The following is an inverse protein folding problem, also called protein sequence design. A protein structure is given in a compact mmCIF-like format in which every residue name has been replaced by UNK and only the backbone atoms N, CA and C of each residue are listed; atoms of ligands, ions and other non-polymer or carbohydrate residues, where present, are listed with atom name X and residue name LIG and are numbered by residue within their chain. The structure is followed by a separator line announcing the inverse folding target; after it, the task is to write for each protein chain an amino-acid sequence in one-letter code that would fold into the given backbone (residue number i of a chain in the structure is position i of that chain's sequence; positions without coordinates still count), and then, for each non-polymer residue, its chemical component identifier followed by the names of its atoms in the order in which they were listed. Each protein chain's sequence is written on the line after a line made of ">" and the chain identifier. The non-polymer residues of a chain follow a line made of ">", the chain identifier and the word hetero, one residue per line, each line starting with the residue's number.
data_IF_879890344694
#
_entry.id   IF_879890344694
#
_cell.length_a   1.000
_cell.length_b   1.000
_cell.length_c   1.000
_cell.angle_alpha   90.00
_cell.angle_beta   90.00
_cell.angle_gamma   90.00
#
_symmetry.space_group_name_H-M   'P 1'
#
loop_
_entity.id
_entity.type
_entity.pdbx_description
1 polymer ?
#
# COMPACT_ATOMS: atom_id res chain seq x y z
N UNK A 1 7.27 0.48 -15.23
CA UNK A 1 6.89 -0.50 -14.36
C UNK A 1 6.38 0.36 -13.13
N UNK A 2 5.49 -0.58 -12.26
CA UNK A 2 4.84 0.25 -11.16
C UNK A 2 4.89 0.07 -9.79
N UNK A 3 4.83 1.14 -8.78
CA UNK A 3 4.72 0.52 -7.60
C UNK A 3 3.46 0.06 -7.15
N UNK A 4 3.16 -0.72 -6.32
CA UNK A 4 1.85 -0.46 -5.92
C UNK A 4 1.78 -0.41 -4.69
N UNK A 5 0.89 0.61 -3.69
CA UNK A 5 0.71 0.80 -2.18
C UNK A 5 -0.14 0.58 -1.75
N UNK A 6 -0.51 0.39 -0.51
CA UNK A 6 -1.18 -0.23 0.35
C UNK A 6 -0.81 0.60 1.50
N UNK A 7 -2.09 1.07 2.34
CA UNK A 7 -2.61 1.75 3.46
C UNK A 7 -2.78 0.68 4.76
N UNK A 8 -1.38 0.26 5.57
CA UNK A 8 -1.59 -0.76 6.80
C UNK A 8 -3.01 -0.03 7.89
N UNK A 9 -1.23 1.29 8.32
CA UNK A 9 -1.39 1.88 9.30
C UNK A 9 -2.88 2.77 9.70
N UNK A 10 -3.61 3.06 10.86
CA UNK A 10 -4.89 3.46 10.99
C UNK A 10 -5.12 4.96 10.99
N UNK A 11 -5.71 6.12 11.03
CA UNK A 11 -5.54 7.20 11.51
C UNK A 11 -5.20 7.74 12.61
N UNK A 12 -5.28 6.97 14.17
CA UNK A 12 -5.05 8.05 15.18
C UNK A 12 -3.53 7.71 15.45
N UNK A 13 -3.21 8.89 16.31
CA UNK A 13 -1.87 9.23 16.82
C UNK A 13 -1.05 9.68 14.82
N UNK A 14 -1.70 9.82 14.24
CA UNK A 14 -0.48 10.66 12.91
C UNK A 14 -0.92 11.71 12.57
N UNK A 15 0.43 12.42 12.76
CA UNK A 15 0.67 13.68 12.29
C UNK A 15 -0.27 14.15 11.17
N UNK A 16 -0.76 15.16 11.79
CA UNK A 16 -1.19 15.98 10.52
C UNK A 16 -1.14 15.96 8.76
N UNK A 17 0.25 16.66 8.77
CA UNK A 17 0.96 16.33 7.94
C UNK A 17 0.36 15.05 6.69
N UNK A 18 1.09 13.83 8.01
CA UNK A 18 0.36 12.70 7.41
C UNK A 18 -0.45 11.77 6.56
N UNK A 19 -1.47 12.18 7.76
CA UNK A 19 -2.76 12.21 7.03
C UNK A 19 -3.20 13.10 5.91
N UNK A 20 -3.02 14.18 5.88
CA UNK A 20 -2.96 15.08 4.31
C UNK A 20 -2.45 14.58 3.20
N UNK A 21 -1.05 14.01 3.42
CA UNK A 21 -0.59 13.17 1.94
C UNK A 21 -1.16 11.95 1.93
N UNK A 22 -1.80 11.06 3.12
CA UNK A 22 -2.49 9.79 2.37
C UNK A 22 -3.75 10.57 2.04
N UNK A 23 -4.71 11.63 1.98
CA UNK A 23 -5.70 12.10 1.38
C UNK A 23 -5.80 12.43 0.67
N UNK A 24 -4.32 13.26 0.11
CA UNK A 24 -3.63 13.50 -1.09
C UNK A 24 -4.03 12.01 -1.96
N UNK A 25 -3.12 11.30 -1.63
CA UNK A 25 -2.93 9.93 -2.49
C UNK A 25 -4.37 9.17 -2.75
N UNK A 26 -5.39 9.71 -2.09
CA UNK A 26 -6.68 9.13 -2.29
C UNK A 26 -6.57 7.39 -1.48
N UNK A 27 -5.32 7.34 -0.65
CA UNK A 27 -6.00 6.27 0.53
C UNK A 27 -6.32 6.27 1.86
N UNK A 28 -7.85 6.47 1.90
CA UNK A 28 -8.19 7.28 3.31
C UNK A 28 -8.64 6.41 4.33
N UNK A 29 -8.86 4.98 3.77
CA UNK A 29 -9.10 4.22 4.83
C UNK A 29 -7.97 3.04 4.77
N UNK A 30 -8.06 1.70 5.80
CA UNK A 30 -6.84 0.79 6.10
C UNK A 30 -7.59 0.08 5.08
N UNK A 31 -6.40 -0.81 4.42
CA UNK A 31 -6.09 -1.39 2.97
C UNK A 31 -6.97 -1.08 1.79
N UNK A 32 -6.68 0.37 1.60
CA UNK A 32 -6.58 1.21 0.54
C UNK A 32 -5.39 1.01 -0.27
N UNK A 33 -5.49 0.66 -1.85
CA UNK A 33 -3.86 1.01 -2.29
C UNK A 33 -4.31 1.61 -3.82
N UNK A 34 -3.13 1.79 -4.33
CA UNK A 34 -3.40 2.59 -5.36
C UNK A 34 -2.12 2.13 -6.13
N UNK A 35 -2.15 2.15 -7.49
CA UNK A 35 -0.96 2.00 -8.60
C UNK A 35 -0.17 3.64 -8.71
N UNK A 36 1.51 3.37 -8.27
CA UNK A 36 1.74 4.76 -9.02
C UNK A 36 2.96 4.67 -9.71
N UNK A 37 3.21 4.99 -10.92
CA UNK A 37 3.44 5.17 -11.53
C UNK A 37 5.24 5.32 -11.29
N UNK A 38 6.67 4.56 -11.93
CA UNK A 38 8.05 5.05 -11.41
C UNK A 38 8.16 6.61 -12.05
N UNK A 39 7.50 6.86 -13.08
CA UNK A 39 7.56 8.47 -13.84
C UNK A 39 7.15 9.32 -12.68
N UNK A 40 6.12 9.32 -11.67
CA UNK A 40 6.28 10.32 -11.10
C UNK A 40 6.16 10.65 -9.49
N UNK A 41 8.02 11.37 -10.26
CA UNK A 41 8.74 11.16 -8.81
C UNK A 41 7.86 11.92 -7.92
N UNK A 42 6.82 12.92 -7.96
CA UNK A 42 6.22 13.67 -6.79
C UNK A 42 5.32 12.58 -6.12
N UNK A 43 4.66 11.71 -6.74
CA UNK A 43 4.08 10.35 -6.28
C UNK A 43 4.78 9.93 -5.02
N UNK A 44 5.87 9.05 -5.79
CA UNK A 44 7.27 8.68 -4.93
C UNK A 44 7.42 9.18 -3.93
N UNK A 45 7.65 10.95 -3.69
CA UNK A 45 7.98 11.70 -3.02
C UNK A 45 7.56 11.53 -1.44
N UNK A 46 5.69 11.93 -1.74
CA UNK A 46 4.79 11.57 -1.26
C UNK A 46 4.68 9.97 0.14
N UNK A 47 4.73 8.96 -1.20
CA UNK A 47 5.10 7.62 -0.37
C UNK A 47 5.87 7.82 0.26
N UNK A 48 7.51 8.50 -0.20
CA UNK A 48 8.57 7.95 0.89
C UNK A 48 8.07 9.17 2.44
N UNK A 49 7.66 9.72 2.11
CA UNK A 49 7.50 11.00 3.39
C UNK A 49 5.84 10.02 4.00
N UNK A 50 5.36 8.95 3.79
CA UNK A 50 4.68 8.10 4.70
C UNK A 50 4.92 6.66 4.53
N UNK A 51 6.12 6.52 4.63
CA UNK A 51 6.81 5.14 4.55
C UNK A 51 6.47 4.46 6.14
N UNK A 52 6.51 4.91 6.94
CA UNK A 52 6.05 4.51 8.09
C UNK A 52 4.59 4.24 8.52
N UNK A 53 3.66 4.12 7.63
CA UNK A 53 2.08 4.46 7.69
C UNK A 53 1.75 2.90 6.73
N UNK A 54 2.81 2.89 4.95
CA UNK A 54 2.14 2.17 4.08
C UNK A 54 3.04 1.27 3.93
N UNK A 55 2.42 0.41 3.19
CA UNK A 55 3.31 -0.72 2.16
C UNK A 55 3.78 -0.72 0.95
N UNK A 56 4.91 -0.79 0.21
CA UNK A 56 4.33 -0.47 -1.25
C UNK A 56 5.89 -1.45 -1.66
N UNK A 57 5.63 -1.86 -2.72
CA UNK A 57 6.29 -2.94 -3.43
C UNK A 57 6.48 -2.94 -5.19
N UNK A 58 7.20 -3.55 -6.02
CA UNK A 58 7.34 -3.43 -7.20
C UNK A 58 5.91 -4.71 -7.45
N UNK A 59 5.31 -4.63 -8.42
CA UNK A 59 4.68 -5.64 -9.14
C UNK A 59 4.33 -6.04 -10.62
N UNK A 60 4.57 -6.96 -10.81
CA UNK A 60 4.19 -7.27 -12.21
C UNK A 60 2.78 -7.57 -12.81
N UNK A 61 3.10 -7.43 -14.17
CA UNK A 61 1.90 -7.56 -15.29
C UNK A 61 1.14 -8.42 -14.75
N UNK A 62 1.84 -9.97 -14.66
CA UNK A 62 0.49 -10.91 -14.34
C UNK A 62 -0.16 -10.65 -12.90
N UNK A 63 0.21 -9.81 -11.99
CA UNK A 63 -0.22 -9.57 -10.82
C UNK A 63 -1.51 -8.51 -11.20
N UNK A 64 -1.09 -7.62 -11.66
CA UNK A 64 -1.98 -7.05 -12.16
C UNK A 64 -3.15 -7.57 -12.62
N UNK A 65 -3.13 -8.29 -13.74
CA UNK A 65 -4.39 -8.87 -13.80
C UNK A 65 -5.01 -9.57 -13.35
N UNK A 66 -4.47 -10.21 -12.19
CA UNK A 66 -5.49 -11.01 -10.69
C UNK A 66 -5.69 -10.02 -10.15
N UNK A 67 -5.36 -9.25 -10.22
CA UNK A 67 -6.05 -8.10 -8.62
C UNK A 67 -7.22 -7.67 -9.67
N UNK A 68 -6.85 -7.09 -11.01
CA UNK A 68 -8.24 -6.62 -11.70
C UNK A 68 -9.50 -7.27 -11.69
N UNK A 69 -8.64 -9.02 -11.70
CA UNK A 69 -9.78 -9.67 -11.81
C UNK A 69 -10.92 -10.30 -10.47
N UNK A 70 -10.16 -10.36 -9.76
CA UNK A 70 -10.49 -10.58 -7.99
C UNK A 70 -11.33 -9.08 -7.40
N UNK A 71 -10.73 -7.94 -7.70
CA UNK A 71 -10.95 -6.70 -7.11
C UNK A 71 -10.94 -5.42 -8.01
N UNK A 72 -11.74 -5.23 -8.85
CA UNK A 72 -12.07 -3.75 -9.91
C UNK A 72 -11.53 -2.89 -8.82
N UNK A 73 -10.96 -1.81 -9.49
CA UNK A 73 -10.48 -0.50 -9.13
C UNK A 73 -11.72 0.62 -9.14
N UNK A 74 -12.65 1.29 -8.09
CA UNK A 74 -13.21 1.98 -7.63
C UNK A 74 -12.31 3.58 -7.94
N UNK A 75 -12.93 4.14 -8.95
CA UNK A 75 -11.81 5.71 -8.77
C UNK A 75 -10.76 5.58 -8.68
N UNK A 76 -9.78 4.74 -9.55
CA UNK A 76 -8.35 3.93 -9.05
C UNK A 76 -8.02 4.24 -7.88
N UNK A 77 -8.82 3.66 -6.87
CA UNK A 77 -8.50 3.44 -5.53
C UNK A 77 -8.98 1.44 -5.53
N UNK A 78 -7.95 0.78 -5.23
CA UNK A 78 -7.88 -0.60 -4.65
C UNK A 78 -8.60 -0.89 -3.61
N UNK A 79 -10.01 -1.37 -2.94
CA UNK A 79 -9.72 -2.03 -2.14
C UNK A 79 -9.95 -3.35 -1.67
N UNK A 80 -8.96 -3.83 -0.99
CA UNK A 80 -8.30 -4.50 -0.17
C UNK A 80 -8.83 -5.05 1.03
N UNK A 81 -9.25 -6.71 0.90
CA UNK A 81 -9.54 -8.03 2.22
C UNK A 81 -7.92 -7.28 3.06
N UNK A 82 -8.84 -7.67 4.60
CA UNK A 82 -7.24 -7.58 5.53
C UNK A 82 -7.01 -8.90 5.04
N UNK A 83 -5.56 -9.31 5.31
CA UNK A 83 -4.40 -10.18 4.84
C UNK A 83 -5.09 -11.69 5.74
N UNK A 84 -5.67 -12.89 4.98
CA UNK A 84 -5.96 -13.82 5.42
C UNK A 84 -4.97 -14.70 5.88
N UNK A 85 -5.18 -14.86 7.28
CA UNK A 85 -3.68 -15.58 8.36
C UNK A 85 -3.41 -14.32 8.89
N UNK A 86 -3.75 -13.10 8.91
CA UNK A 86 -2.92 -12.28 9.80
C UNK A 86 -1.78 -11.84 8.82
N UNK A 87 -1.01 -10.68 9.94
CA UNK A 87 0.22 -10.22 9.82
C UNK A 87 1.13 -11.32 10.26
N UNK A 88 1.95 -11.42 9.42
CA UNK A 88 3.58 -12.25 9.83
C UNK A 88 4.56 -11.87 10.94
N UNK A 89 4.52 -10.33 10.57
CA UNK A 89 5.54 -9.58 11.09
C UNK A 89 4.52 -8.59 11.64
N UNK A 90 5.09 -7.97 12.77
CA UNK A 90 4.58 -6.75 13.27
C UNK A 90 4.03 -5.55 12.07
N UNK A 91 3.14 -5.21 12.60
CA UNK A 91 2.15 -3.83 11.32
C UNK A 91 2.47 -2.99 11.87
N UNK A 92 3.46 -2.59 12.77
CA UNK A 92 3.77 -1.09 13.36
C UNK A 92 5.72 -0.86 13.32
N UNK A 93 5.99 -2.14 12.85
CA UNK A 93 7.25 -1.67 12.40
C UNK A 93 7.99 -1.81 11.09
N UNK A 94 8.96 -0.97 11.05
CA UNK A 94 9.60 -0.92 9.22
C UNK A 94 9.90 -2.14 9.22
N UNK A 95 10.51 -3.01 7.93
CA UNK A 95 10.72 -3.32 6.95
C UNK A 95 12.48 -3.68 7.46
N UNK A 96 13.04 -4.37 7.48
CA UNK A 96 12.41 -6.08 7.89
C UNK A 96 12.28 -6.91 9.13
N UNK A 97 12.14 -5.95 10.21
CA UNK A 97 11.33 -6.36 11.06
C UNK A 97 9.78 -6.86 11.38
N UNK A 98 9.38 -5.87 10.42
CA UNK A 98 7.86 -5.23 10.36
C UNK A 98 7.72 -5.45 8.72
N UNK A 99 6.16 -5.07 8.62
CA UNK A 99 5.86 -4.66 6.73
C UNK A 99 5.76 -3.12 6.47
N UNK A 100 5.86 -2.38 7.26
CA UNK A 100 6.17 -0.74 6.81
C UNK A 100 7.10 -0.59 5.65
N UNK A 101 6.72 0.16 4.90
CA UNK A 101 7.87 0.79 3.75
C UNK A 101 8.08 0.19 2.82
N UNK A 102 9.22 0.03 1.92
CA UNK A 102 9.17 -0.78 0.60
C UNK A 102 9.72 -2.51 1.17
N UNK A 103 8.89 -3.09 0.27
CA UNK A 103 9.09 -4.91 0.93
C UNK A 103 9.27 -5.54 -0.51
N UNK A 104 10.41 -6.43 -0.51
CA UNK A 104 10.71 -6.90 -1.14
C UNK A 104 9.47 -8.13 -1.50
N UNK A 105 9.12 -9.15 -0.55
CA UNK A 105 7.96 -10.02 -0.67
C UNK A 105 6.58 -8.97 -0.82
N UNK A 106 6.41 -8.00 -1.68
CA UNK A 106 5.29 -7.55 -1.37
C UNK A 106 3.88 -8.14 -2.20
N UNK A 107 4.01 -9.07 -3.28
CA UNK A 107 3.00 -9.61 -4.11
C UNK A 107 2.75 -11.05 -3.41
N UNK A 108 3.80 -11.22 -2.10
CA UNK A 108 2.90 -11.97 -1.07
C UNK A 108 1.88 -11.62 -0.19
N UNK A 109 2.12 -10.09 0.05
CA UNK A 109 1.40 -9.93 1.17
C UNK A 109 -0.01 -9.46 0.68
N UNK A 110 0.16 -8.94 -0.69
CA UNK A 110 -1.39 -8.46 -1.23
C UNK A 110 -1.82 -10.00 -1.77
N UNK A 111 -1.39 -10.92 -2.10
CA UNK A 111 -2.41 -12.16 -2.33
C UNK A 111 -3.07 -12.42 -1.59
N UNK A 112 -2.76 -12.51 -0.15
CA UNK A 112 -3.74 -13.01 1.10
C UNK A 112 -4.43 -12.07 0.97
N UNK A 113 -4.55 -10.59 0.98
CA UNK A 113 -5.47 -9.60 0.49
C UNK A 113 -6.63 -9.42 -0.22
N UNK A 114 -6.13 -10.33 -1.34
CA UNK A 114 -7.50 -10.66 -2.06
C UNK A 114 -8.18 -11.21 -2.08
#
# INVERSE_FOLDING_TARGET
>A
MAYFVVRIAGQVKNLKTQNETMKRLRLGKKFSAIFVEEDDKVRMGMVMSVDKKVAYGRVSDEFVKELNEKRPAKEGVYFLHPPRGGFKKSSRLPTPRGILGKHEDFVKLVGRML
#
